data_IF_952512812333
#
_entry.id   IF_952512812333
#
_cell.length_a   1.000
_cell.length_b   1.000
_cell.length_c   1.000
_cell.angle_alpha   90.00
_cell.angle_beta   90.00
_cell.angle_gamma   90.00
#
_symmetry.space_group_name_H-M   'P 1'
#
loop_
_entity.id
_entity.type
_entity.pdbx_description
1 polymer ?
#
# COMPACT_ATOMS: atom_id res chain seq x y z
N UNK A 1 2.20 -3.43 14.09
CA UNK A 1 1.68 -3.95 13.09
C UNK A 1 1.99 -2.55 12.17
N UNK A 2 2.41 -3.10 11.25
CA UNK A 2 3.13 -1.30 9.92
C UNK A 2 2.05 -1.59 8.64
N UNK A 3 0.87 -1.04 8.63
CA UNK A 3 0.63 -0.51 6.94
C UNK A 3 0.74 0.34 6.43
N UNK A 4 0.76 -0.12 4.91
CA UNK A 4 1.33 1.36 3.53
C UNK A 4 -0.34 1.03 2.57
N UNK A 5 -0.29 2.33 2.12
CA UNK A 5 -1.33 2.44 0.93
C UNK A 5 -1.47 3.41 0.09
N UNK A 6 -2.69 3.61 -0.32
CA UNK A 6 -3.16 5.20 -0.55
C UNK A 6 -4.61 5.72 0.37
N UNK A 7 -5.22 6.60 -0.02
CA UNK A 7 -5.74 7.05 0.62
C UNK A 7 -6.99 6.27 1.19
N UNK A 8 -7.28 4.83 0.50
CA UNK A 8 -8.14 3.83 1.05
C UNK A 8 -7.45 3.11 2.45
N UNK A 9 -6.37 3.50 2.51
CA UNK A 9 -5.70 2.86 3.83
C UNK A 9 -4.93 4.61 4.64
N UNK A 10 -4.83 5.40 3.91
CA UNK A 10 -5.03 7.23 4.94
C UNK A 10 -6.01 6.39 6.00
N UNK A 11 -7.27 6.51 5.12
CA UNK A 11 -8.64 6.95 6.50
C UNK A 11 -8.83 8.35 5.44
N UNK A 12 -8.87 8.65 4.31
CA UNK A 12 -9.08 9.78 3.71
C UNK A 12 -10.88 9.79 3.81
N UNK A 13 -11.37 10.95 3.98
CA UNK A 13 -13.10 11.56 4.22
C UNK A 13 -13.55 11.25 5.09
N UNK A 14 -12.41 10.55 6.23
CA UNK A 14 -13.52 9.92 7.56
C UNK A 14 -13.31 11.11 8.53
N UNK A 15 -12.62 12.24 8.16
CA UNK A 15 -12.71 13.45 8.73
C UNK A 15 -12.45 14.28 7.81
N UNK A 16 -12.45 15.86 7.79
CA UNK A 16 -11.59 16.86 6.72
C UNK A 16 -10.10 16.73 6.90
N UNK A 17 -9.43 16.23 5.79
CA UNK A 17 -8.33 15.75 5.22
C UNK A 17 -7.88 16.88 5.30
N UNK A 18 -7.84 18.24 4.76
CA UNK A 18 -7.38 19.41 5.17
C UNK A 18 -7.13 19.86 6.38
N UNK A 19 -7.83 19.49 7.58
CA UNK A 19 -8.29 19.78 8.58
C UNK A 19 -6.84 19.94 9.53
N UNK A 20 -6.30 20.96 9.90
CA UNK A 20 -4.99 20.87 10.98
C UNK A 20 -5.36 20.32 12.26
N UNK A 21 -6.56 20.50 12.51
CA UNK A 21 -7.37 20.11 13.94
C UNK A 21 -6.67 18.53 14.18
N UNK A 22 -5.63 18.65 15.78
CA UNK A 22 -5.25 17.17 16.03
C UNK A 22 -5.99 16.31 16.93
N UNK A 23 -7.55 16.57 16.86
CA UNK A 23 -8.48 15.53 17.02
C UNK A 23 -9.02 15.43 15.89
N UNK A 24 -9.32 15.47 15.37
CA UNK A 24 -9.65 15.17 14.00
C UNK A 24 -8.39 13.95 13.15
N UNK A 25 -7.20 14.63 13.13
CA UNK A 25 -6.09 13.62 12.76
C UNK A 25 -6.70 12.29 13.58
N UNK A 26 -6.25 12.64 14.82
CA UNK A 26 -6.03 11.38 15.70
C UNK A 26 -7.82 10.53 15.34
N UNK A 27 -8.80 11.24 15.37
CA UNK A 27 -9.76 10.18 14.94
C UNK A 27 -9.55 9.38 13.34
N UNK A 28 -9.24 9.85 12.58
CA UNK A 28 -8.58 9.04 11.26
C UNK A 28 -7.37 8.15 11.31
N UNK A 29 -6.67 8.47 12.59
CA UNK A 29 -5.60 7.53 12.75
C UNK A 29 -6.23 6.48 13.40
N UNK A 30 -7.50 6.60 14.37
CA UNK A 30 -7.94 5.33 15.17
C UNK A 30 -8.77 5.08 15.05
N UNK A 31 -9.63 5.23 13.85
CA UNK A 31 -10.56 4.48 13.11
C UNK A 31 -10.40 4.00 11.10
N UNK A 32 -9.26 4.72 11.43
CA UNK A 32 -8.95 3.85 9.75
C UNK A 32 -8.77 2.27 9.70
N UNK A 33 -8.85 1.47 8.76
CA UNK A 33 -8.71 0.21 8.70
C UNK A 33 -7.33 -0.47 9.29
N UNK A 34 -6.28 -0.06 9.38
CA UNK A 34 -5.06 -0.17 9.77
C UNK A 34 -4.88 -0.21 11.41
N UNK A 35 -5.98 0.89 11.99
CA UNK A 35 -5.99 0.75 13.48
C UNK A 35 -7.04 -0.30 14.09
N UNK A 36 -7.91 -0.28 13.46
CA UNK A 36 -9.64 -0.89 13.77
C UNK A 36 -8.57 -2.67 13.40
N UNK A 37 -7.88 -3.07 12.56
CA UNK A 37 -7.36 -4.17 12.13
C UNK A 37 -6.22 -4.57 13.17
N UNK A 38 -5.25 -3.22 13.65
CA UNK A 38 -4.51 -3.68 15.14
C UNK A 38 -5.18 -4.50 15.95
N UNK A 39 -6.46 -3.91 16.67
CA UNK A 39 -7.01 -3.73 17.76
C UNK A 39 -7.59 -5.53 17.57
N UNK A 40 -8.33 -5.68 16.27
CA UNK A 40 -8.34 -6.96 16.16
C UNK A 40 -7.12 -7.87 16.32
N UNK A 41 -6.23 -7.58 15.98
CA UNK A 41 -5.22 -8.61 16.24
C UNK A 41 -4.02 -8.25 17.55
N UNK A 42 -4.59 -7.40 18.37
CA UNK A 42 -3.98 -7.15 19.84
C UNK A 42 -2.97 -6.23 19.31
N UNK A 43 -2.30 -5.46 18.40
CA UNK A 43 -1.35 -5.26 17.77
C UNK A 43 -0.95 -3.92 18.92
N UNK A 44 0.05 -3.90 19.54
CA UNK A 44 0.88 -3.06 20.21
C UNK A 44 0.99 -1.79 19.84
N UNK A 45 1.36 -2.61 18.75
CA UNK A 45 2.08 -0.63 17.72
C UNK A 45 1.01 -0.83 16.32
N UNK A 46 0.40 1.08 15.98
CA UNK A 46 -0.06 0.54 14.80
C UNK A 46 0.59 1.49 13.87
N UNK A 47 1.64 1.52 12.97
CA UNK A 47 1.84 2.46 11.66
C UNK A 47 1.42 2.39 10.46
N UNK A 48 0.75 3.33 9.81
CA UNK A 48 -0.50 3.84 8.88
C UNK A 48 0.55 4.53 8.71
N UNK A 49 1.92 4.22 7.06
CA UNK A 49 2.57 4.81 6.17
C UNK A 49 1.83 5.55 5.10
N UNK A 50 0.04 4.97 4.74
CA UNK A 50 -0.28 5.46 3.59
C UNK A 50 0.00 7.09 3.55
N UNK A 51 -0.42 8.02 2.37
CA UNK A 51 -0.84 9.12 1.87
C UNK A 51 -2.03 9.01 0.77
N UNK A 52 -2.41 9.80 0.78
CA UNK A 52 -3.62 10.11 -0.12
C UNK A 52 -2.99 10.29 -1.25
N UNK A 53 -3.75 9.42 -2.68
CA UNK A 53 -3.03 9.48 -3.99
C UNK A 53 -1.82 8.62 -3.95
N UNK A 54 -1.41 8.01 -2.57
CA UNK A 54 -0.47 6.97 -2.92
C UNK A 54 -0.31 5.80 -4.29
N UNK A 55 1.05 6.59 -4.73
CA UNK A 55 0.82 5.22 -6.16
C UNK A 55 2.00 4.02 -5.31
N UNK A 56 2.11 3.26 -6.15
CA UNK A 56 2.56 1.37 -6.35
C UNK A 56 4.12 1.69 -6.16
N UNK A 57 4.53 2.57 -6.56
CA UNK A 57 6.11 3.47 -6.81
C UNK A 57 6.26 3.82 -5.21
N UNK A 58 5.69 4.23 -4.61
CA UNK A 58 5.88 5.12 -3.61
C UNK A 58 5.64 4.12 -2.81
N UNK A 59 4.69 3.30 -2.45
CA UNK A 59 4.03 1.89 -1.33
C UNK A 59 5.45 1.28 -1.12
N UNK A 60 6.13 0.85 -2.86
CA UNK A 60 7.12 -0.05 -2.25
C UNK A 60 8.12 0.44 -1.95
N UNK A 61 8.96 1.51 -2.41
CA UNK A 61 10.11 2.55 -1.80
C UNK A 61 10.15 2.89 -0.47
N UNK A 62 8.33 3.63 0.16
CA UNK A 62 8.75 4.27 1.70
C UNK A 62 8.24 2.69 2.85
N UNK A 63 7.71 1.56 1.94
CA UNK A 63 8.04 0.35 2.83
C UNK A 63 9.38 -0.45 3.31
N UNK A 64 10.22 -0.46 1.76
CA UNK A 64 11.50 -0.88 2.07
C UNK A 64 12.53 -0.02 2.94
N UNK A 65 11.90 1.32 2.72
CA UNK A 65 12.89 2.13 3.34
C UNK A 65 12.59 2.39 5.31
N UNK A 66 11.12 2.22 5.59
CA UNK A 66 10.96 1.78 6.74
C UNK A 66 11.37 0.52 7.19
N UNK A 67 11.43 -0.51 6.78
CA UNK A 67 11.74 -1.90 7.03
C UNK A 67 13.51 -2.03 7.27
N UNK A 68 14.08 -1.16 6.43
CA UNK A 68 15.28 -1.02 6.51
C UNK A 68 15.86 -0.31 8.02
N UNK A 69 15.10 1.04 7.71
CA UNK A 69 15.09 1.78 9.01
C UNK A 69 14.77 1.35 10.45
N UNK A 70 13.77 0.65 10.25
CA UNK A 70 13.33 -0.43 12.06
C UNK A 70 13.82 -2.50 12.03
N UNK A 71 15.33 -2.49 11.63
CA UNK A 71 15.35 -3.75 11.58
C UNK A 71 15.46 -4.66 12.82
N UNK A 72 15.69 -3.90 13.99
CA UNK A 72 15.20 -4.55 15.17
C UNK A 72 14.66 -5.27 15.48
N UNK A 73 13.10 -4.35 14.98
CA UNK A 73 11.77 -5.00 14.82
C UNK A 73 11.39 -6.28 14.01
N UNK A 74 11.68 -5.76 13.16
CA UNK A 74 12.31 -7.14 12.01
C UNK A 74 12.88 -8.09 12.44
N UNK A 75 14.15 -8.69 13.06
CA UNK A 75 14.48 -9.37 13.43
C UNK A 75 13.96 -9.74 15.15
N UNK A 76 13.65 -9.28 15.68
CA UNK A 76 12.40 -9.58 16.82
C UNK A 76 11.11 -10.35 15.88
N UNK A 77 10.99 -10.45 14.90
CA UNK A 77 9.63 -11.28 14.33
C UNK A 77 8.87 -10.77 14.87
N UNK A 78 8.30 -9.61 15.63
CA UNK A 78 7.41 -9.39 16.19
C UNK A 78 6.06 -8.60 15.25
N UNK A 79 6.55 -8.05 13.90
CA UNK A 79 6.05 -7.58 12.54
C UNK A 79 5.24 -8.07 11.78
N UNK A 80 3.80 -7.26 11.21
CA UNK A 80 3.07 -7.59 10.40
C UNK A 80 3.07 -6.75 9.63
N UNK A 81 3.46 -6.84 8.12
CA UNK A 81 3.30 -5.72 7.18
C UNK A 81 1.85 -5.87 6.37
N UNK A 82 1.35 -5.20 6.43
CA UNK A 82 -0.04 -4.98 5.04
C UNK A 82 -0.40 -3.96 4.53
N UNK A 83 -0.46 -4.05 3.32
CA UNK A 83 -0.26 -3.27 2.16
C UNK A 83 -1.59 -3.54 1.39
N UNK A 84 -1.58 -2.04 0.98
CA UNK A 84 -2.67 -1.87 0.22
C UNK A 84 -2.39 -1.50 -1.31
N UNK A 85 -2.42 -2.05 -2.05
CA UNK A 85 -2.02 -1.53 -3.40
C UNK A 85 -2.52 -0.81 -3.94
N UNK A 86 -2.69 0.22 -4.52
CA UNK A 86 -3.59 1.74 -5.35
C UNK A 86 -3.34 1.07 -7.03
N UNK A 87 -4.15 1.94 -7.39
CA UNK A 87 -4.07 1.86 -9.07
C UNK A 87 -3.21 1.71 -9.78
N UNK A 88 -3.01 0.69 -10.68
CA UNK A 88 -1.59 0.76 -11.01
C UNK A 88 -1.15 1.52 -12.00
N UNK A 89 -2.29 2.80 -12.58
CA UNK A 89 -1.98 3.30 -13.77
C UNK A 89 -0.83 5.27 -12.37
N UNK A 90 -1.47 4.73 -11.44
CA UNK A 90 -0.83 6.06 -10.70
C UNK A 90 1.11 6.09 -10.57
N UNK A 91 1.64 6.55 -10.39
CA UNK A 91 3.01 6.76 -10.55
C UNK A 91 3.97 7.77 -9.42
N UNK A 92 5.19 7.78 -9.24
CA UNK A 92 6.10 8.85 -8.73
C UNK A 92 7.07 9.20 -9.44
N UNK A 93 7.40 10.08 -8.99
CA UNK A 93 8.83 10.91 -9.76
C UNK A 93 9.17 11.74 -9.37
N UNK A 94 10.78 12.09 -9.30
CA UNK A 94 11.34 12.80 -8.85
C UNK A 94 11.52 14.08 -9.22
N UNK A 95 11.11 15.23 -8.70
CA UNK A 95 10.49 16.35 -9.46
C UNK A 95 10.69 17.73 -8.63
N UNK A 96 11.72 18.22 -9.15
CA UNK A 96 12.12 19.76 -7.88
C UNK A 96 12.44 19.09 -6.34
N UNK A 97 13.44 18.59 -6.43
CA UNK A 97 14.01 17.80 -5.38
C UNK A 97 13.38 17.03 -4.66
N UNK A 98 12.25 16.59 -5.01
CA UNK A 98 11.00 15.53 -3.96
C UNK A 98 10.67 14.67 -5.11
N UNK A 99 10.12 13.36 -4.25
CA UNK A 99 9.15 12.43 -4.85
C UNK A 99 7.82 12.97 -4.92
N UNK A 100 7.17 13.18 -5.90
CA UNK A 100 5.58 13.24 -6.53
C UNK A 100 4.68 12.35 -6.73
N UNK A 101 3.78 12.44 -6.96
CA UNK A 101 2.63 11.33 -7.27
C UNK A 101 2.21 11.96 -8.66
N UNK A 102 2.29 11.16 -9.40
CA UNK A 102 1.56 11.17 -10.93
C UNK A 102 -0.17 10.46 -10.79
N UNK A 103 -1.00 11.23 -10.93
CA UNK A 103 -2.57 10.59 -11.57
C UNK A 103 -2.40 10.49 -12.90
N UNK A 104 -2.54 9.98 -14.11
CA UNK A 104 -2.93 10.74 -15.42
C UNK A 104 -3.85 11.57 -15.66
N UNK A 105 -5.17 11.48 -14.83
CA UNK A 105 -6.39 12.25 -15.11
C UNK A 105 -6.41 13.36 -14.41
N UNK A 106 -5.15 13.92 -13.50
CA UNK A 106 -5.40 14.68 -12.19
C UNK A 106 -4.40 15.95 -12.97
N UNK A 107 -4.88 17.47 -13.14
CA UNK A 107 -3.79 18.54 -12.89
C UNK A 107 -3.31 18.73 -11.42
N UNK A 108 -2.10 19.08 -11.91
CA UNK A 108 -0.68 19.60 -10.93
C UNK A 108 -0.59 20.64 -10.67
N UNK A 109 -0.94 21.46 -9.99
CA UNK A 109 -0.49 22.84 -9.58
C UNK A 109 1.21 22.94 -9.84
N UNK A 110 2.24 22.23 -9.81
CA UNK A 110 3.39 22.30 -9.78
C UNK A 110 3.90 21.78 -11.80
N UNK A 111 3.88 23.42 -12.00
CA UNK A 111 4.52 23.36 -13.73
C UNK A 111 4.89 21.46 -14.22
N UNK A 112 6.40 21.39 -13.84
CA UNK A 112 7.12 20.57 -14.27
C UNK A 112 6.09 19.16 -14.19
N UNK A 113 5.63 19.04 -12.76
CA UNK A 113 4.60 17.89 -12.64
C UNK A 113 3.47 17.82 -13.84
N UNK A 114 3.16 18.82 -13.90
CA UNK A 114 2.08 18.67 -14.87
C UNK A 114 2.55 18.88 -16.24
N UNK A 115 3.67 19.03 -16.62
CA UNK A 115 3.88 18.42 -18.16
C UNK A 115 4.45 17.32 -17.72
N UNK A 116 5.14 16.69 -16.66
CA UNK A 116 5.15 15.48 -16.71
C UNK A 116 4.49 14.36 -16.76
N UNK A 117 3.10 14.90 -16.31
CA UNK A 117 2.15 14.16 -16.24
C UNK A 117 1.22 14.16 -17.78
N UNK A 118 1.33 14.63 -18.29
CA UNK A 118 0.45 15.29 -19.70
C UNK A 118 1.74 14.53 -20.59
N UNK A 119 3.17 14.05 -20.36
CA UNK A 119 3.89 13.43 -21.04
C UNK A 119 3.75 12.11 -20.81
N UNK A 120 3.57 11.95 -19.79
CA UNK A 120 3.10 10.66 -19.24
C UNK A 120 1.90 9.59 -19.86
N UNK A 121 1.08 10.26 -19.73
CA UNK A 121 -0.70 9.81 -19.83
C UNK A 121 -0.48 9.81 -21.59
N UNK A 122 0.01 10.60 -22.37
CA UNK A 122 -0.19 11.01 -23.86
C UNK A 122 1.00 10.12 -24.78
N UNK A 123 2.11 9.53 -24.16
CA UNK A 123 3.41 8.60 -24.73
C UNK A 123 3.65 7.39 -23.92
N UNK A 124 3.44 7.82 -22.61
CA UNK A 124 3.98 6.04 -21.83
C UNK A 124 3.21 5.79 -21.24
N UNK A 125 1.47 5.72 -20.84
CA UNK A 125 0.68 4.98 -20.39
C UNK A 125 0.52 4.30 -20.76
N UNK A 126 0.20 3.29 -20.67
CA UNK A 126 -0.89 2.04 -21.47
C UNK A 126 -0.65 0.93 -19.93
N UNK A 127 -2.21 0.17 -20.12
CA UNK A 127 -2.50 -1.03 -19.31
C UNK A 127 -1.10 -2.04 -19.37
N UNK A 128 -0.82 -2.29 -20.45
CA UNK A 128 0.50 -3.27 -19.99
C UNK A 128 1.78 -3.45 -19.72
N UNK A 129 2.13 -1.87 -19.30
CA UNK A 129 3.10 -1.42 -18.55
C UNK A 129 2.84 -1.05 -17.08
N UNK A 130 1.72 -0.98 -17.04
CA UNK A 130 1.26 -0.52 -15.67
C UNK A 130 0.74 -1.68 -14.81
N UNK A 131 -0.03 -3.10 -15.46
CA UNK A 131 0.21 -4.41 -15.38
C UNK A 131 1.47 -5.25 -14.97
N UNK A 132 2.07 -4.54 -15.80
CA UNK A 132 3.81 -5.52 -15.90
C UNK A 132 4.90 -4.98 -14.79
N UNK A 133 4.54 -3.91 -14.39
CA UNK A 133 5.05 -3.41 -13.04
C UNK A 133 4.37 -3.19 -11.72
N UNK A 134 3.11 -2.96 -11.56
CA UNK A 134 2.27 -3.99 -10.62
C UNK A 134 2.65 -5.24 -10.60
N UNK A 135 2.61 -6.05 -10.68
CA UNK A 135 3.35 -7.43 -10.50
C UNK A 135 4.87 -7.56 -10.38
N UNK A 136 5.56 -6.39 -11.16
CA UNK A 136 6.70 -6.64 -10.32
C UNK A 136 6.91 -6.33 -8.93
N UNK A 137 6.46 -4.99 -8.58
CA UNK A 137 6.09 -4.48 -7.48
C UNK A 137 5.76 -5.29 -6.64
N UNK A 138 5.11 -6.06 -6.15
CA UNK A 138 4.24 -7.34 -5.55
C UNK A 138 5.72 -8.11 -5.27
N UNK A 139 5.86 -8.59 -6.79
CA UNK A 139 6.52 -9.72 -6.59
C UNK A 139 8.18 -9.30 -5.75
N UNK A 140 8.39 -8.03 -6.42
CA UNK A 140 9.64 -7.74 -5.81
C UNK A 140 9.35 -7.26 -3.67
N UNK A 141 8.42 -6.68 -3.70
CA UNK A 141 7.96 -6.58 -1.80
C UNK A 141 7.70 -8.11 -1.35
N UNK A 142 7.04 -8.38 -2.12
CA UNK A 142 6.95 -9.99 -1.83
C UNK A 142 8.61 -11.37 -1.22
N UNK A 143 9.18 -10.77 -2.32
CA UNK A 143 10.45 -11.55 -2.14
C UNK A 143 11.31 -10.89 -1.17
N UNK A 144 11.08 -9.40 -0.91
CA UNK A 144 11.80 -8.83 0.22
C UNK A 144 11.70 -9.06 1.66
N UNK A 145 10.09 -9.21 1.54
CA UNK A 145 9.67 -9.52 3.44
C UNK A 145 10.12 -11.22 2.88
N UNK A 146 9.50 -12.24 2.17
CA UNK A 146 9.87 -13.50 2.27
C UNK A 146 11.60 -14.12 2.74
N UNK A 147 12.24 -12.93 2.40
CA UNK A 147 13.92 -12.98 3.09
C UNK A 147 14.17 -12.77 4.36
N UNK A 148 13.39 -11.47 4.56
CA UNK A 148 13.61 -10.80 5.83
C UNK A 148 12.89 -11.86 7.20
N UNK A 149 11.60 -12.92 5.97
CA UNK A 149 10.64 -13.70 7.13
C UNK A 149 9.64 -12.71 8.36
N UNK A 150 9.19 -11.35 7.62
CA UNK A 150 7.92 -10.35 7.61
C UNK A 150 7.33 -11.31 7.27
N UNK A 151 6.31 -11.83 8.36
CA UNK A 151 5.14 -11.65 8.22
C UNK A 151 4.06 -10.63 7.21
N UNK A 152 3.65 -10.70 6.02
CA UNK A 152 2.47 -9.91 5.35
C UNK A 152 1.47 -10.33 4.84
N UNK A 153 0.69 -9.32 4.43
CA UNK A 153 -0.71 -9.49 3.75
C UNK A 153 -1.06 -8.26 2.86
N UNK A 154 -1.02 -9.01 1.39
CA UNK A 154 -1.50 -7.96 0.38
C UNK A 154 -3.11 -7.77 -0.18
N UNK A 155 -3.65 -7.07 -0.31
CA UNK A 155 -4.47 -6.71 -1.49
C UNK A 155 -4.93 -5.29 -1.86
N UNK A 156 -5.49 -5.74 -3.17
CA UNK A 156 -6.06 -4.24 -3.85
C UNK A 156 -7.05 -3.34 -3.28
N UNK A 157 -6.29 -2.11 -2.91
CA UNK A 157 -7.21 -1.06 -2.38
C UNK A 157 -8.73 -0.62 -3.11
N UNK A 158 -8.31 0.05 -4.77
CA UNK A 158 -9.35 0.48 -5.68
C UNK A 158 -9.36 -0.50 -6.61
N UNK A 159 -9.13 -1.25 -7.79
CA UNK A 159 -8.93 -1.92 -8.41
C UNK A 159 -8.73 -3.33 -8.57
N UNK A 160 -9.30 -4.43 -8.93
CA UNK A 160 -9.05 -5.62 -8.65
C UNK A 160 -7.64 -6.46 -9.34
N UNK A 161 -6.95 -6.86 -8.73
CA UNK A 161 -5.75 -7.63 -10.03
C UNK A 161 -6.47 -8.09 -11.03
N UNK A 162 -7.40 -9.36 -10.78
CA UNK A 162 -8.08 -9.18 -11.93
C UNK A 162 -8.48 -8.30 -13.25
N UNK A 163 -8.81 -7.19 -13.27
CA UNK A 163 -8.83 -6.41 -13.64
C UNK A 163 -8.15 -5.54 -14.30
N UNK A 164 -7.30 -5.28 -13.73
CA UNK A 164 -6.00 -4.33 -13.94
C UNK A 164 -5.02 -5.88 -14.74
N UNK A 165 -4.46 -6.77 -14.40
CA UNK A 165 -3.77 -7.61 -14.95
C UNK A 165 -4.54 -7.97 -16.68
N UNK A 166 -6.06 -7.89 -16.65
CA UNK A 166 -7.07 -8.77 -17.27
C UNK A 166 -6.59 -7.62 -18.49
N UNK A 167 -6.81 -6.33 -18.06
CA UNK A 167 -6.44 -5.51 -19.36
C UNK A 167 -5.33 -5.20 -19.85
N UNK A 168 -4.04 -5.30 -19.20
CA UNK A 168 -2.98 -5.63 -19.11
C UNK A 168 -2.53 -6.79 -20.23
N UNK A 169 -3.51 -7.96 -20.47
CA UNK A 169 -3.52 -8.87 -21.28
C UNK A 169 -1.93 -10.23 -20.34
N UNK A 170 -2.18 -9.52 -18.91
CA UNK A 170 -1.23 -10.30 -18.06
C UNK A 170 -1.59 -11.88 -17.23
N UNK A 171 -3.10 -12.24 -17.60
CA UNK A 171 -3.47 -12.63 -16.20
C UNK A 171 -2.89 -13.84 -16.01
N UNK A 172 -2.85 -14.66 -17.54
CA UNK A 172 -1.58 -15.74 -17.39
C UNK A 172 -0.72 -15.42 -17.53
N UNK A 173 0.30 -14.62 -17.06
CA UNK A 173 2.06 -14.45 -17.01
C UNK A 173 2.29 -15.44 -15.77
N UNK A 174 3.46 -15.62 -16.43
CA UNK A 174 4.09 -16.61 -15.38
C UNK A 174 4.67 -15.95 -14.02
N UNK A 175 4.69 -14.33 -14.03
CA UNK A 175 4.40 -13.43 -12.43
C UNK A 175 3.22 -13.66 -11.75
N UNK A 176 2.42 -13.63 -12.50
CA UNK A 176 0.73 -13.72 -11.78
C UNK A 176 0.95 -15.35 -10.84
N UNK A 177 1.66 -16.11 -11.62
CA UNK A 177 1.80 -17.54 -11.20
C UNK A 177 2.59 -17.74 -9.53
N UNK A 178 3.44 -16.19 -9.61
CA UNK A 178 4.47 -16.56 -8.59
C UNK A 178 3.80 -15.71 -7.34
N UNK A 179 2.83 -15.00 -7.83
CA UNK A 179 1.98 -14.03 -6.53
C UNK A 179 1.66 -15.29 -5.56
N UNK A 180 1.94 -15.26 -4.20
CA UNK A 180 1.76 -15.83 -2.92
C UNK A 180 0.15 -15.68 -2.42
N UNK A 181 -0.83 -16.49 -3.33
CA UNK A 181 -2.13 -15.92 -2.86
C UNK A 181 -2.54 -16.49 -1.77
N UNK A 182 -1.63 -17.39 -0.33
CA UNK A 182 -2.26 -17.48 0.69
C UNK A 182 -2.35 -16.31 1.24
N UNK A 183 -0.66 -15.39 1.10
CA UNK A 183 -0.44 -13.78 1.71
C UNK A 183 -0.94 -12.74 0.78
N UNK A 184 -2.02 -12.82 -0.05
CA UNK A 184 -2.95 -12.00 -0.81
C UNK A 184 -4.37 -11.96 -0.86
N UNK A 185 -4.90 -11.34 0.46
CA UNK A 185 -6.31 -10.96 0.27
C UNK A 185 -7.32 -11.63 -1.51
N UNK A 186 -7.87 -12.01 -2.04
CA UNK A 186 -9.02 -12.28 -2.91
C UNK A 186 -8.10 -11.87 -4.11
N UNK A 187 -6.62 -12.41 -4.48
CA UNK A 187 -5.83 -12.11 -5.72
C UNK A 187 -6.69 -12.87 -7.08
N UNK A 188 -7.10 -11.71 -7.76
CA UNK A 188 -6.90 -12.19 -9.08
C UNK A 188 -8.44 -12.69 -9.21
N UNK A 189 -9.17 -12.59 -7.99
CA UNK A 189 -10.76 -12.15 -7.90
C UNK A 189 -11.63 -10.65 -8.90
N UNK A 190 -12.02 -10.75 -9.65
CA UNK A 190 -12.84 -10.29 -10.29
C UNK A 190 -13.78 -9.06 -9.28
N UNK A 191 -14.18 -9.23 -8.25
CA UNK A 191 -14.72 -8.22 -7.33
C UNK A 191 -13.56 -8.30 -5.86
N UNK A 192 -11.76 -8.94 -6.12
CA UNK A 192 -11.44 -8.82 -5.29
C UNK A 192 -10.90 -7.20 -4.14
N UNK A 193 -11.17 -6.45 -4.88
CA UNK A 193 -10.45 -4.88 -4.44
C UNK A 193 -11.29 -4.80 -2.90
N UNK A 194 -10.40 -3.78 -2.02
CA UNK A 194 -11.28 -3.38 -0.77
C UNK A 194 -12.67 -2.10 -1.33
N UNK A 195 -12.60 -1.96 -2.54
CA UNK A 195 -13.51 -1.15 -2.66
C UNK A 195 -14.67 -1.67 -3.26
N UNK A 196 -14.83 -3.04 -4.38
CA UNK A 196 -15.64 -3.81 -4.57
C UNK A 196 -16.36 -4.64 -3.78
N UNK A 197 -15.54 -5.26 -2.75
CA UNK A 197 -15.88 -6.09 -1.21
C UNK A 197 -16.81 -5.02 -0.13
N UNK A 198 -16.17 -3.93 -0.02
CA UNK A 198 -17.33 -3.04 0.70
C UNK A 198 -18.48 -2.56 0.34
N UNK A 199 -18.41 -2.27 -1.25
CA UNK A 199 -19.57 -1.79 -1.84
C UNK A 199 -20.78 -2.86 -1.76
N UNK A 200 -19.99 -4.26 -2.24
CA UNK A 200 -21.00 -5.13 -2.27
C UNK A 200 -21.08 -5.52 -0.66
N UNK A 201 -20.69 -5.12 0.72
CA UNK A 201 -21.16 -5.89 1.76
C UNK A 201 -22.09 -4.64 2.53
N UNK A 202 -22.42 -3.40 1.42
CA UNK A 202 -23.28 -2.79 1.77
C UNK A 202 -22.84 -1.47 2.89
N UNK A 203 -21.93 -1.42 2.86
CA UNK A 203 -21.02 -0.16 4.05
C UNK A 203 -21.45 1.13 3.52
N UNK A 204 -21.02 2.10 4.53
CA UNK A 204 -21.45 3.64 4.10
C UNK A 204 -20.20 4.27 3.59
N UNK A 205 -20.55 4.90 2.60
CA UNK A 205 -19.18 5.94 1.91
C UNK A 205 -19.27 7.55 2.19
N UNK A 206 -18.48 8.03 2.50
CA UNK A 206 -17.92 9.45 2.44
C UNK A 206 -17.63 10.11 1.38
N UNK A 207 -18.34 10.38 0.28
CA UNK A 207 -17.30 10.47 -0.98
C UNK A 207 -17.14 9.35 -1.96
N UNK A 208 -15.69 9.39 -2.10
CA UNK A 208 -15.12 8.69 -2.47
C UNK A 208 -14.37 7.01 -1.68
N UNK A 209 -14.35 6.93 -0.48
CA UNK A 209 -13.74 6.82 0.52
C UNK A 209 -14.80 5.81 1.39
N UNK A 210 -14.33 4.51 1.99
CA UNK A 210 -15.16 4.61 3.17
C UNK A 210 -15.44 4.81 4.29
N UNK A 211 -17.03 5.13 4.76
CA UNK A 211 -17.34 5.95 5.93
C UNK A 211 -16.52 4.42 7.42
N UNK A 212 -16.58 5.22 8.21
CA UNK A 212 -15.82 4.09 9.47
C UNK A 212 -16.22 2.89 9.55
N UNK A 213 -17.63 2.29 9.24
CA UNK A 213 -18.26 1.41 9.26
C UNK A 213 -17.31 0.43 8.08
N UNK A 214 -17.55 0.92 6.86
CA UNK A 214 -16.60 0.39 5.86
C UNK A 214 -15.24 0.12 6.41
N UNK A 215 -14.44 0.66 7.30
CA UNK A 215 -13.16 0.80 7.68
C UNK A 215 -13.15 -0.48 8.60
N UNK A 216 -14.07 -0.56 9.58
CA UNK A 216 -14.49 -1.77 10.56
C UNK A 216 -14.70 -2.96 9.91
N UNK A 217 -15.90 -3.03 9.13
CA UNK A 217 -15.76 -3.93 8.18
C UNK A 217 -14.57 -4.55 7.05
N UNK A 218 -13.57 -3.78 6.75
CA UNK A 218 -12.56 -4.08 6.14
C UNK A 218 -11.52 -4.79 6.74
N UNK A 219 -11.20 -4.29 8.07
CA UNK A 219 -10.17 -4.65 9.36
C UNK A 219 -10.88 -6.00 9.43
N UNK A 220 -11.85 -6.16 9.60
CA UNK A 220 -12.62 -7.59 10.36
C UNK A 220 -12.52 -8.73 8.98
N UNK A 221 -12.67 -8.64 7.71
CA UNK A 221 -12.33 -9.04 6.70
C UNK A 221 -10.67 -9.26 7.23
N UNK A 222 -10.03 -8.57 6.56
CA UNK A 222 -8.71 -9.10 7.04
C UNK A 222 -8.00 -10.06 8.29
N UNK A 223 -8.91 -9.65 9.53
CA UNK A 223 -8.37 -10.32 10.43
C UNK A 223 -8.72 -11.17 10.39
N UNK A 224 -9.69 -12.07 9.73
CA UNK A 224 -10.49 -13.21 9.51
C UNK A 224 -9.39 -14.02 8.70
N UNK A 225 -8.99 -13.28 7.57
CA UNK A 225 -7.97 -14.35 6.61
C UNK A 225 -6.30 -13.99 7.55
N UNK A 226 -5.79 -13.08 8.27
CA UNK A 226 -4.71 -13.38 8.44
C UNK A 226 -5.29 -14.63 9.92
N UNK A 227 -6.35 -14.68 10.25
CA UNK A 227 -5.91 -15.98 11.67
C UNK A 227 -5.90 -17.31 10.81
N UNK A 228 -7.19 -16.99 9.80
CA UNK A 228 -7.34 -18.14 7.88
C UNK A 228 -5.81 -19.20 7.98
N UNK A 229 -5.55 -18.36 7.40
CA UNK A 229 -4.13 -18.53 6.84
C UNK A 229 -2.76 -18.57 7.54
N UNK A 230 -3.47 -18.66 9.29
CA UNK A 230 -2.17 -18.54 10.23
C UNK A 230 -0.74 -17.39 9.61
N UNK A 231 -1.07 -16.52 9.36
CA UNK A 231 0.08 -15.25 8.76
C UNK A 231 1.21 -15.30 9.96
N UNK A 232 0.48 -15.03 10.84
CA UNK A 232 1.61 -14.36 12.16
C UNK A 232 2.78 -15.64 12.88
N UNK A 233 2.58 -16.70 12.16
CA UNK A 233 3.32 -17.73 12.18
C UNK A 233 4.44 -17.68 11.50
N UNK A 234 5.65 -17.99 11.92
CA UNK A 234 6.98 -17.31 11.03
C UNK A 234 7.50 -18.18 9.87
N UNK A 235 7.80 -18.20 8.92
CA UNK A 235 7.36 -18.91 7.87
C UNK A 235 8.47 -20.30 8.23
N UNK A 236 8.32 -21.61 8.14
CA UNK A 236 9.25 -22.55 8.37
C UNK A 236 9.90 -22.82 7.11
N UNK A 237 11.20 -21.89 6.44
CA UNK A 237 11.88 -22.49 5.93
C UNK A 237 13.07 -22.09 6.28
N UNK A 238 14.80 -22.80 6.24
CA UNK A 238 15.49 -22.72 6.54
C UNK A 238 16.51 -21.33 6.15
N UNK A 239 17.41 -20.83 7.00
CA UNK A 239 18.34 -19.80 7.42
C UNK A 239 18.54 -19.59 5.41
N UNK A 240 18.17 -18.55 5.27
CA UNK A 240 18.79 -17.57 3.99
C UNK A 240 19.98 -16.75 4.50
N UNK A 241 21.16 -17.37 4.73
CA UNK A 241 22.20 -16.80 5.38
C UNK A 241 22.10 -15.19 5.04
N UNK A 242 22.52 -14.06 5.65
CA UNK A 242 22.62 -12.40 5.30
C UNK A 242 23.44 -12.56 4.54
N UNK A 243 23.60 -11.50 3.71
CA UNK A 243 24.40 -11.17 2.72
C UNK A 243 25.47 -10.03 3.68
N UNK A 244 26.83 -10.59 3.58
CA UNK A 244 28.21 -10.02 3.91
C UNK A 244 28.37 -9.01 3.49
N UNK A 245 27.52 -8.36 2.85
CA UNK A 245 28.15 -7.14 2.49
C UNK A 245 28.54 -5.59 3.49
N UNK A 246 29.92 -4.81 3.25
CA UNK A 246 30.36 -3.94 4.07
C UNK A 246 28.81 -2.70 3.90
N UNK A 247 28.93 -2.15 4.97
CA UNK A 247 28.06 -1.00 5.51
C UNK A 247 28.07 -0.09 4.65
N UNK A 248 27.23 0.23 3.74
CA UNK A 248 28.07 1.52 3.50
C UNK A 248 27.43 2.77 4.35
N UNK A 249 28.34 3.79 4.85
CA UNK A 249 28.69 4.76 5.82
C UNK A 249 27.12 5.43 5.64
N UNK A 250 26.51 5.27 7.16
CA UNK A 250 25.61 6.46 7.14
C UNK A 250 25.93 7.51 6.53
N UNK A 251 24.99 8.57 5.70
CA UNK A 251 25.12 9.46 5.66
C UNK A 251 23.63 10.10 6.79
N UNK A 252 23.67 10.94 7.15
CA UNK A 252 23.18 11.83 7.75
C UNK A 252 21.67 12.63 7.93
N UNK A 253 20.08 12.23 8.13
CA UNK A 253 19.27 13.19 8.29
C UNK A 253 18.89 13.47 7.00
N UNK A 254 17.79 13.00 6.19
CA UNK A 254 16.63 14.16 5.88
C UNK A 254 15.08 13.87 6.16
N UNK A 255 15.34 15.41 7.03
CA UNK A 255 13.51 14.99 7.47
C UNK A 255 13.25 16.39 6.20
N UNK A 256 11.90 15.83 5.92
CA UNK A 256 10.65 16.86 6.08
C UNK A 256 9.65 16.25 5.49
N UNK A 257 8.30 15.87 6.06
CA UNK A 257 7.46 15.40 5.86
C UNK A 257 6.20 16.01 5.06
N UNK A 258 5.55 16.10 3.81
CA UNK A 258 5.11 16.91 2.75
C UNK A 258 3.73 16.68 3.37
N UNK A 259 3.53 18.20 3.41
CA UNK A 259 1.94 19.01 3.71
C UNK A 259 0.92 19.31 2.70
N UNK A 260 1.48 19.01 1.30
CA UNK A 260 1.02 19.47 0.25
C UNK A 260 0.22 18.67 -0.91
N UNK A 261 -0.94 18.10 -0.37
CA UNK A 261 -1.97 17.38 -0.88
C UNK A 261 -3.58 18.29 -0.49
N UNK A 262 -3.31 18.81 -0.36
CA UNK A 262 -4.98 19.32 -0.45
C UNK A 262 -5.30 19.78 -1.78
N UNK A 263 -6.53 18.97 -2.40
CA UNK A 263 -6.63 19.50 -3.53
C UNK A 263 -7.62 20.93 -3.76
N UNK A 264 -7.63 21.72 -5.27
CA UNK A 264 -8.37 23.04 -4.84
C UNK A 264 -9.97 22.29 -5.04
#
# INVERSE_FOLDING_TARGET
MYANGCSMTYGAELVDDLSPDAVLRRYREEHSWPARLGDFLDAEDVVNDAVISGSNDRILRTTVDWLAGHRETVEKGHLLVVIGWSGAMRREFYVDGEFRQVIPYQQHQHPDLQRLTDVYREVAWHDQESGARLITQILSLQSFLRLHRIPYLFFDSIESSFDTLGRAGLAESGGVEMVDRTHFYRFGDADGSMADVLRASGTGWKGRHPAEDGHETWAHKLAAHVVAERLLRRPTTAPVAPPTGPAFARRRVFRSANRDFLYP
#
